data_IF_587654105009
#
_entry.id   IF_587654105009
#
_cell.length_a   1.000
_cell.length_b   1.000
_cell.length_c   1.000
_cell.angle_alpha   90.00
_cell.angle_beta   90.00
_cell.angle_gamma   90.00
#
_symmetry.space_group_name_H-M   'P 1'
#
loop_
_entity.id
_entity.type
_entity.pdbx_description
1 polymer ?
#
# COMPACT_ATOMS: atom_id res chain seq x y z
N UNK A 1 18.47 12.34 9.03
CA UNK A 1 17.39 12.03 9.40
C UNK A 1 16.96 10.05 9.36
N UNK A 2 17.99 9.41 9.09
CA UNK A 2 18.23 8.32 8.80
C UNK A 2 18.55 7.24 10.25
N UNK A 3 19.36 8.37 11.51
CA UNK A 3 19.21 7.78 12.68
C UNK A 3 18.04 8.17 13.51
N UNK A 4 17.10 8.94 13.39
CA UNK A 4 15.93 9.08 13.25
C UNK A 4 14.79 7.67 12.87
N UNK A 5 14.86 7.67 11.96
CA UNK A 5 13.61 6.45 10.80
C UNK A 5 14.46 5.28 11.93
N UNK A 6 15.40 4.97 11.96
CA UNK A 6 16.15 3.68 12.66
C UNK A 6 15.88 3.36 13.91
N UNK A 7 15.72 4.70 14.66
CA UNK A 7 15.37 4.67 16.18
C UNK A 7 13.79 4.65 16.42
N UNK A 8 12.97 4.95 15.63
CA UNK A 8 11.31 4.52 15.24
C UNK A 8 10.75 3.17 14.79
N UNK A 9 12.13 2.86 14.10
CA UNK A 9 11.55 1.60 13.34
C UNK A 9 11.63 0.61 14.86
N UNK A 10 13.07 0.43 15.27
CA UNK A 10 13.41 -0.39 16.75
C UNK A 10 12.20 0.18 17.59
N UNK A 11 12.02 1.31 17.59
CA UNK A 11 10.95 1.29 18.69
C UNK A 11 9.43 0.66 18.53
N UNK A 12 9.15 0.82 17.53
CA UNK A 12 7.71 0.02 16.92
C UNK A 12 8.01 -1.24 16.91
N UNK A 13 9.20 -2.43 16.40
CA UNK A 13 9.78 -3.35 16.46
C UNK A 13 10.00 -4.01 18.53
N UNK A 14 10.63 -3.00 19.20
CA UNK A 14 10.13 -3.09 20.53
C UNK A 14 9.10 -2.53 21.43
N UNK A 15 7.85 -2.47 20.23
CA UNK A 15 6.26 -2.54 21.35
C UNK A 15 6.11 -3.52 21.71
N UNK A 16 5.30 -3.19 23.38
CA UNK A 16 4.98 -4.45 24.19
C UNK A 16 4.33 -5.22 23.43
N UNK A 17 3.84 -5.42 22.57
CA UNK A 17 3.01 -6.43 21.77
C UNK A 17 4.62 -7.37 20.96
N UNK A 18 4.29 -8.48 21.33
CA UNK A 18 5.36 -9.75 20.53
C UNK A 18 4.88 -9.81 18.94
N UNK A 19 4.34 -9.17 18.27
CA UNK A 19 3.89 -9.35 17.26
C UNK A 19 4.35 -8.35 16.31
N UNK A 20 4.58 -8.57 15.06
CA UNK A 20 5.27 -7.23 14.12
C UNK A 20 3.84 -6.91 13.35
N UNK A 21 3.75 -5.52 13.39
CA UNK A 21 2.59 -4.49 13.00
C UNK A 21 3.13 -3.75 11.69
N UNK A 22 2.10 -3.46 10.73
CA UNK A 22 1.88 -2.84 9.91
C UNK A 22 2.64 -1.81 9.83
N UNK A 23 3.59 -1.30 9.20
CA UNK A 23 4.44 0.41 8.96
C UNK A 23 3.87 0.79 7.49
N UNK A 24 3.31 2.57 8.06
CA UNK A 24 3.21 3.42 6.81
C UNK A 24 4.73 4.29 6.72
N UNK A 25 5.11 4.71 5.66
CA UNK A 25 6.17 5.49 5.56
C UNK A 25 5.53 6.38 4.66
N UNK A 26 5.49 7.45 4.89
CA UNK A 26 5.30 8.73 4.32
C UNK A 26 6.26 9.41 2.92
N UNK A 27 6.19 9.01 1.65
CA UNK A 27 6.92 9.30 0.77
C UNK A 27 7.42 11.00 0.54
N UNK A 28 6.36 11.57 0.02
CA UNK A 28 6.30 12.58 -0.99
C UNK A 28 5.48 13.98 -0.30
N UNK A 29 4.74 13.31 1.16
CA UNK A 29 4.13 14.59 1.67
C UNK A 29 2.70 14.93 1.14
N UNK A 30 2.40 13.88 0.45
CA UNK A 30 0.97 14.18 -0.04
C UNK A 30 0.49 13.06 -0.01
N UNK A 31 0.35 12.05 -1.88
CA UNK A 31 -0.94 10.83 -1.26
C UNK A 31 0.20 10.03 -1.17
N UNK A 32 1.48 9.94 -1.24
CA UNK A 32 2.28 8.74 -1.62
C UNK A 32 3.23 7.77 -0.46
N UNK A 33 2.73 6.48 -0.18
CA UNK A 33 3.07 5.81 0.67
C UNK A 33 3.57 4.65 0.65
N UNK A 34 4.72 4.16 1.62
CA UNK A 34 4.36 2.85 1.70
C UNK A 34 4.28 2.02 2.63
N UNK A 35 3.81 1.01 2.45
CA UNK A 35 2.98 0.29 3.44
C UNK A 35 3.63 -0.74 3.28
N UNK A 36 3.97 -1.38 4.95
CA UNK A 36 4.65 -2.67 4.89
C UNK A 36 3.88 -3.73 5.54
N UNK A 37 3.31 -4.61 5.07
CA UNK A 37 2.41 -5.65 6.23
C UNK A 37 3.22 -6.62 6.91
N UNK A 38 3.17 -7.57 7.69
CA UNK A 38 4.03 -8.65 7.64
C UNK A 38 3.35 -9.59 7.79
N UNK A 39 3.61 -10.98 6.98
CA UNK A 39 4.04 -11.69 6.35
C UNK A 39 3.26 -12.90 7.22
N UNK A 40 2.52 -13.74 7.01
CA UNK A 40 2.57 -15.17 7.86
C UNK A 40 3.57 -16.08 7.89
N UNK A 41 3.75 -16.74 8.72
CA UNK A 41 5.19 -17.44 8.79
C UNK A 41 5.62 -18.28 7.68
N UNK A 42 4.46 -19.15 6.95
CA UNK A 42 4.86 -19.85 6.09
C UNK A 42 5.25 -19.10 4.49
N UNK A 43 4.63 -17.71 4.49
CA UNK A 43 5.26 -16.52 3.62
C UNK A 43 6.58 -16.19 3.28
N UNK A 44 7.38 -15.61 4.70
CA UNK A 44 8.33 -15.74 4.82
C UNK A 44 9.09 -16.52 4.63
N UNK A 45 9.12 -18.18 4.26
CA UNK A 45 9.85 -19.18 4.35
C UNK A 45 9.65 -19.22 2.91
N UNK A 46 9.01 -19.00 2.03
CA UNK A 46 9.04 -18.90 0.38
C UNK A 46 9.36 -17.90 -0.03
N UNK A 47 9.35 -16.92 0.31
CA UNK A 47 9.84 -15.03 -0.34
C UNK A 47 11.34 -15.06 0.21
N UNK A 48 11.59 -15.28 1.29
CA UNK A 48 12.73 -14.83 2.18
C UNK A 48 12.75 -13.53 2.72
N UNK A 49 11.16 -12.95 2.71
CA UNK A 49 11.14 -11.32 3.38
C UNK A 49 10.54 -11.17 4.72
N UNK A 50 10.57 -10.40 5.11
CA UNK A 50 9.63 -10.35 6.74
C UNK A 50 8.41 -9.61 6.48
N UNK A 51 8.59 -8.83 5.79
CA UNK A 51 6.97 -7.99 4.86
C UNK A 51 6.74 -7.75 3.81
N UNK A 52 5.36 -7.67 3.58
CA UNK A 52 4.79 -7.38 1.98
C UNK A 52 4.62 -5.96 1.87
N UNK A 53 6.02 -5.49 0.94
CA UNK A 53 5.77 -4.08 0.32
C UNK A 53 5.22 -3.47 -0.54
N UNK A 54 4.10 -2.79 0.19
CA UNK A 54 3.14 -1.49 -1.38
C UNK A 54 3.45 -0.33 -1.48
N UNK A 55 4.12 0.02 -2.80
CA UNK A 55 4.33 1.67 -3.01
C UNK A 55 2.68 1.80 -3.42
N UNK A 56 2.48 2.90 -2.67
CA UNK A 56 0.55 3.03 -3.02
C UNK A 56 0.99 4.75 -3.70
N UNK A 57 0.42 5.10 -4.87
CA UNK A 57 0.86 5.82 -5.66
C UNK A 57 1.59 6.59 -5.41
N UNK A 58 3.20 5.87 -6.17
CA UNK A 58 3.98 6.71 -6.15
C UNK A 58 4.36 7.92 -7.18
N UNK A 59 4.69 9.33 -6.62
CA UNK A 59 4.83 10.59 -6.70
C UNK A 59 6.21 11.00 -6.35
N UNK A 60 7.04 10.88 -6.67
CA UNK A 60 8.54 10.62 -5.85
C UNK A 60 9.41 12.07 -6.01
N UNK A 61 9.20 12.47 -7.22
CA UNK A 61 9.77 13.74 -7.69
C UNK A 61 9.16 14.30 -8.68
N UNK A 62 9.51 15.57 -9.22
CA UNK A 62 8.78 16.37 -10.42
C UNK A 62 7.63 16.72 -10.36
N UNK A 63 7.25 17.53 -11.17
CA UNK A 63 5.63 17.95 -11.51
C UNK A 63 4.63 17.16 -11.87
N UNK A 64 3.32 17.02 -10.91
CA UNK A 64 2.21 16.01 -11.67
C UNK A 64 1.50 16.89 -12.86
N UNK A 65 2.00 16.81 -14.10
CA UNK A 65 1.00 17.46 -15.26
C UNK A 65 -0.16 16.91 -15.85
N UNK A 66 -1.26 17.21 -16.23
CA UNK A 66 -1.69 16.93 -17.45
C UNK A 66 -1.69 17.65 -18.90
N UNK A 67 -1.99 16.28 -19.21
CA UNK A 67 -1.41 16.64 -20.82
C UNK A 67 -2.03 17.48 -21.83
N UNK A 68 -2.55 18.86 -20.91
CA UNK A 68 -2.42 20.02 -21.40
C UNK A 68 -1.68 20.95 -20.32
N UNK A 69 -0.10 21.42 -20.62
CA UNK A 69 0.28 22.01 -20.05
C UNK A 69 -0.04 24.12 -19.55
N UNK A 70 -1.61 23.93 -20.23
CA UNK A 70 -2.09 25.05 -20.07
C UNK A 70 -3.00 25.19 -19.06
N UNK A 71 -3.69 24.02 -18.23
CA UNK A 71 -4.47 24.15 -17.36
C UNK A 71 -4.23 23.89 -15.88
N UNK A 72 -3.18 23.16 -15.65
CA UNK A 72 -2.83 22.96 -14.05
C UNK A 72 -1.39 22.04 -14.56
N UNK A 73 -0.36 22.52 -13.43
CA UNK A 73 0.70 22.23 -13.11
C UNK A 73 0.54 22.11 -11.34
N UNK A 74 0.15 20.48 -10.71
CA UNK A 74 0.19 19.90 -9.28
C UNK A 74 1.75 19.95 -8.85
N UNK A 75 2.39 21.30 -8.14
CA UNK A 75 3.67 20.90 -7.78
C UNK A 75 3.54 20.14 -5.74
N UNK A 76 4.68 19.60 -5.79
CA UNK A 76 4.57 18.98 -4.79
C UNK A 76 4.76 19.73 -3.10
N UNK A 77 4.26 19.78 -2.79
CA UNK A 77 4.18 21.05 -1.23
C UNK A 77 5.75 20.77 -0.37
N UNK A 78 6.16 19.70 -0.76
CA UNK A 78 7.44 19.48 0.16
C UNK A 78 8.26 18.49 -1.05
N UNK A 79 9.53 18.71 -0.93
CA UNK A 79 10.59 18.13 -1.82
C UNK A 79 9.93 16.89 -1.01
N UNK A 80 10.17 15.46 -2.11
CA UNK A 80 9.93 14.14 -1.36
C UNK A 80 11.28 13.53 -0.30
N UNK A 81 10.59 12.90 0.89
CA UNK A 81 11.78 12.89 1.67
C UNK A 81 12.43 11.46 0.81
N UNK A 82 11.47 10.70 0.65
CA UNK A 82 12.38 9.60 -0.58
C UNK A 82 11.61 10.01 -1.72
N UNK A 83 12.55 10.50 -2.78
CA UNK A 83 12.32 10.93 -4.19
C UNK A 83 12.91 10.05 -5.34
N UNK A 84 13.52 9.03 -5.35
CA UNK A 84 13.45 7.70 -6.30
C UNK A 84 13.07 6.36 -5.70
N UNK A 85 12.72 5.02 -7.25
CA UNK A 85 12.78 4.17 -6.31
C UNK A 85 14.00 3.46 -4.97
N UNK A 86 14.96 4.12 -5.87
CA UNK A 86 16.45 3.38 -5.23
C UNK A 86 16.31 3.78 -3.43
N UNK A 87 15.59 4.93 -3.54
CA UNK A 87 15.97 5.18 -1.87
C UNK A 87 14.03 4.85 -1.02
N UNK A 88 13.62 4.12 -2.13
CA UNK A 88 11.94 3.43 -1.65
C UNK A 88 13.02 2.37 -1.32
N UNK A 89 13.82 1.68 -1.84
CA UNK A 89 14.20 0.20 -1.84
C UNK A 89 15.23 0.28 -0.37
N UNK A 90 16.24 1.38 -0.45
CA UNK A 90 16.89 1.42 0.90
C UNK A 90 15.78 1.80 1.85
N UNK A 91 14.97 2.16 2.09
CA UNK A 91 13.58 2.51 3.12
C UNK A 91 13.05 0.69 3.67
N UNK A 92 13.14 0.11 2.49
CA UNK A 92 12.76 -1.25 2.63
C UNK A 92 13.78 -2.21 3.29
N UNK A 93 15.06 -2.07 2.95
CA UNK A 93 15.94 -2.52 3.76
C UNK A 93 16.23 -2.03 5.11
N UNK A 94 16.00 -1.28 5.68
CA UNK A 94 16.21 -0.22 6.61
C UNK A 94 14.98 -1.21 7.12
N UNK A 95 13.83 -1.34 7.12
CA UNK A 95 12.33 -2.15 7.64
C UNK A 95 12.90 -3.30 8.13
N UNK A 96 13.35 -4.38 6.64
CA UNK A 96 13.32 -5.95 6.82
C UNK A 96 14.32 -6.14 7.58
N UNK A 97 16.06 -5.31 7.74
CA UNK A 97 16.90 -5.56 8.62
C UNK A 97 16.53 -5.06 10.47
N UNK A 98 15.32 -4.60 10.32
CA UNK A 98 15.12 -4.12 12.01
C UNK A 98 14.31 -5.04 12.11
N UNK A 99 13.40 -5.21 11.25
CA UNK A 99 12.71 -6.97 11.77
C UNK A 99 13.45 -8.11 11.32
N UNK A 100 13.90 -8.37 10.88
CA UNK A 100 15.18 -9.89 10.93
C UNK A 100 15.77 -9.36 12.57
N UNK A 101 16.10 -8.42 12.78
CA UNK A 101 16.86 -7.94 14.34
C UNK A 101 16.00 -8.58 15.58
N UNK A 102 14.43 -8.38 15.12
CA UNK A 102 13.76 -8.26 16.06
C UNK A 102 13.32 -9.70 16.33
N UNK A 103 13.02 -10.68 15.29
CA UNK A 103 12.54 -12.35 15.20
C UNK A 103 13.78 -13.11 16.14
N UNK A 104 12.91 -13.56 16.82
CA UNK A 104 13.74 -14.56 17.17
C UNK A 104 13.77 -16.02 16.98
N UNK A 105 13.85 -17.35 17.80
CA UNK A 105 13.83 -18.73 17.57
C UNK A 105 13.28 -19.04 16.17
N UNK A 106 12.17 -19.73 16.04
CA UNK A 106 11.79 -20.20 14.64
C UNK A 106 11.58 -19.48 13.64
N UNK A 107 10.87 -18.57 14.21
CA UNK A 107 10.79 -17.56 13.37
C UNK A 107 11.86 -17.13 12.33
N UNK A 108 13.26 -16.98 13.08
CA UNK A 108 14.26 -16.19 12.42
C UNK A 108 15.04 -17.16 12.23
N UNK A 109 14.26 -18.77 12.11
CA UNK A 109 14.93 -19.58 11.19
C UNK A 109 13.92 -19.77 9.70
N UNK A 110 13.03 -19.14 9.90
CA UNK A 110 11.87 -19.65 9.07
C UNK A 110 12.05 -18.54 8.00
N UNK A 111 13.33 -17.27 8.29
CA UNK A 111 13.38 -16.20 7.19
C UNK A 111 14.63 -16.26 6.60
N UNK A 112 14.99 -16.54 5.34
CA UNK A 112 16.29 -16.57 4.79
C UNK A 112 16.55 -15.24 4.38
N UNK A 113 17.22 -14.60 5.27
CA UNK A 113 17.62 -13.57 4.99
C UNK A 113 18.88 -13.27 4.12
N UNK A 114 18.50 -13.84 2.95
CA UNK A 114 19.19 -14.19 1.39
C UNK A 114 18.02 -13.75 0.30
N UNK A 115 17.98 -12.37 0.36
CA UNK A 115 17.41 -12.01 -0.76
C UNK A 115 18.52 -11.73 -1.98
N UNK A 116 18.63 -12.46 -2.95
CA UNK A 116 19.58 -11.82 -4.29
C UNK A 116 20.01 -10.59 -4.72
N UNK A 117 20.65 -10.30 -5.08
CA UNK A 117 21.36 -8.93 -5.33
C UNK A 117 20.22 -8.23 -6.10
N UNK A 118 19.92 -9.53 -7.41
CA UNK A 118 18.98 -9.19 -8.26
C UNK A 118 17.42 -9.06 -7.69
N UNK A 119 17.25 -9.34 -6.49
CA UNK A 119 15.47 -10.18 -6.16
C UNK A 119 14.71 -8.21 -5.71
N UNK A 120 13.66 -8.23 -6.43
CA UNK A 120 12.77 -7.22 -6.00
C UNK A 120 12.60 -7.14 -4.66
N UNK A 121 12.51 -5.99 -3.86
CA UNK A 121 11.98 -5.18 -2.92
C UNK A 121 11.03 -4.99 -2.80
N UNK A 122 10.35 -4.22 -3.61
CA UNK A 122 8.86 -3.62 -3.38
C UNK A 122 8.38 -4.69 -3.83
N UNK A 123 7.43 -5.51 -3.44
CA UNK A 123 6.42 -6.30 -3.91
C UNK A 123 5.06 -6.13 -4.62
N UNK A 124 4.91 -4.93 -4.70
CA UNK A 124 3.66 -4.56 -5.49
C UNK A 124 3.41 -2.67 -5.68
N UNK A 125 2.46 -2.29 -6.86
CA UNK A 125 2.69 -0.64 -7.13
C UNK A 125 1.07 -0.94 -6.95
N UNK A 126 0.50 -0.36 -6.09
CA UNK A 126 -0.79 -0.09 -5.71
C UNK A 126 -1.53 1.70 -6.45
N UNK A 127 -2.11 1.36 -7.38
CA UNK A 127 -2.74 2.79 -7.82
C UNK A 127 -4.74 3.05 -7.91
N UNK A 128 -5.16 3.49 -6.82
CA UNK A 128 -6.66 3.37 -6.75
C UNK A 128 -7.44 4.52 -6.93
N UNK A 129 -6.36 5.69 -7.69
CA UNK A 129 -6.91 6.72 -8.61
C UNK A 129 -6.24 7.30 -10.07
N UNK A 130 -6.55 8.02 -10.64
CA UNK A 130 -6.57 7.78 -11.83
C UNK A 130 -5.69 9.67 -12.41
N UNK A 131 -5.68 10.59 -11.29
CA UNK A 131 -5.16 11.56 -12.12
C UNK A 131 -3.58 11.77 -11.63
N UNK A 132 -3.04 12.45 -12.19
CA UNK A 132 -1.35 12.69 -12.64
C UNK A 132 -0.68 12.70 -11.06
N UNK A 133 -1.10 12.87 -10.33
CA UNK A 133 -0.51 13.14 -9.09
C UNK A 133 -0.52 12.05 -8.23
N UNK A 134 -2.25 10.78 -8.80
CA UNK A 134 -1.83 9.66 -8.59
C UNK A 134 -1.11 8.92 -9.21
N UNK A 135 -1.03 8.92 -10.94
CA UNK A 135 -0.89 7.83 -11.18
C UNK A 135 0.39 8.98 -12.31
N UNK A 136 1.73 9.31 -11.55
CA UNK A 136 2.75 10.03 -12.07
C UNK A 136 3.59 9.07 -13.03
N UNK A 137 3.23 9.34 -14.23
CA UNK A 137 4.20 8.56 -14.95
C UNK A 137 5.73 8.33 -14.86
N UNK A 138 6.24 9.54 -14.83
CA UNK A 138 7.28 9.49 -14.69
C UNK A 138 8.10 8.92 -13.30
N UNK A 139 7.40 8.62 -12.43
CA UNK A 139 7.72 8.43 -11.48
C UNK A 139 7.55 6.45 -11.87
N UNK A 140 6.25 5.92 -12.27
CA UNK A 140 6.09 4.83 -12.77
C UNK A 140 6.93 4.25 -13.43
N UNK A 141 7.45 4.66 -14.42
CA UNK A 141 8.61 4.38 -15.27
C UNK A 141 10.03 4.46 -14.87
N UNK A 142 10.36 4.59 -13.99
CA UNK A 142 11.99 4.38 -12.98
C UNK A 142 11.85 3.26 -12.12
N UNK A 143 10.42 2.75 -11.77
CA UNK A 143 10.35 1.35 -11.24
C UNK A 143 10.73 0.38 -11.90
N UNK A 144 11.11 -0.99 -11.53
CA UNK A 144 11.47 -2.68 -12.05
C UNK A 144 10.07 -2.33 -12.86
N UNK A 145 9.77 -3.13 -14.51
CA UNK A 145 8.83 -3.30 -14.80
C UNK A 145 8.67 -4.52 -14.13
N UNK A 146 9.08 -5.49 -13.60
CA UNK A 146 8.59 -6.65 -12.81
C UNK A 146 7.50 -7.00 -11.77
N UNK A 147 8.07 -5.46 -11.65
CA UNK A 147 7.00 -5.11 -10.18
C UNK A 147 5.44 -5.28 -10.84
N UNK A 148 4.46 -6.19 -10.15
CA UNK A 148 3.61 -6.10 -10.37
C UNK A 148 2.23 -4.92 -10.14
N UNK A 149 1.57 -4.14 -10.85
CA UNK A 149 0.69 -3.19 -10.79
C UNK A 149 -0.80 -3.36 -10.97
N UNK A 150 -1.31 -3.29 -9.79
CA UNK A 150 -2.69 -2.94 -9.27
C UNK A 150 -3.31 -1.78 -9.19
N UNK A 151 -4.06 -1.00 -10.27
CA UNK A 151 -4.77 -0.48 -10.59
C UNK A 151 -6.23 -0.76 -10.60
N UNK A 152 -6.90 0.83 -10.75
CA UNK A 152 -8.55 0.38 -10.85
C UNK A 152 -8.88 1.02 -12.20
N UNK A 153 -9.71 0.84 -13.22
CA UNK A 153 -9.93 0.42 -13.88
C UNK A 153 -9.66 1.98 -14.47
N UNK A 154 -9.31 2.80 -14.66
CA UNK A 154 -9.44 4.57 -15.02
C UNK A 154 -7.74 4.57 -14.92
N UNK A 155 -6.90 3.97 -13.91
CA UNK A 155 -5.83 3.84 -13.78
C UNK A 155 -5.30 2.98 -14.23
N UNK A 156 -5.92 2.12 -14.79
CA UNK A 156 -4.68 0.46 -15.42
C UNK A 156 -5.58 1.19 -17.05
N UNK A 157 -6.14 1.73 -17.80
CA UNK A 157 -6.40 2.39 -18.60
C UNK A 157 -4.86 3.34 -18.94
N UNK A 158 -4.20 4.08 -18.16
CA UNK A 158 -3.28 4.77 -18.20
C UNK A 158 -1.57 3.78 -18.16
N UNK A 159 -1.89 3.18 -17.25
CA UNK A 159 -0.60 2.22 -17.07
C UNK A 159 -0.56 1.04 -18.35
N UNK A 160 -1.94 0.37 -18.80
CA UNK A 160 -1.06 -0.23 -19.79
C UNK A 160 -1.00 0.55 -21.41
N UNK A 161 -0.79 1.76 -21.49
CA UNK A 161 -0.76 2.59 -22.17
C UNK A 161 0.87 2.74 -22.36
N UNK A 162 1.49 2.72 -21.37
CA UNK A 162 2.98 3.44 -21.10
C UNK A 162 3.42 1.82 -21.73
N UNK A 163 3.07 0.55 -21.50
CA UNK A 163 3.79 -0.64 -21.88
C UNK A 163 4.85 -1.18 -20.83
N UNK A 164 4.88 -0.53 -19.96
CA UNK A 164 6.25 -0.80 -18.90
C UNK A 164 6.13 -1.57 -18.17
N UNK A 165 5.37 -2.14 -17.14
CA UNK A 165 4.91 -3.33 -16.83
C UNK A 165 4.82 -5.00 -17.28
N UNK A 166 5.02 -5.46 -16.11
CA UNK A 166 5.09 -6.83 -16.95
C UNK A 166 3.42 -7.59 -16.23
N UNK A 167 3.44 -7.33 -15.63
CA UNK A 167 1.81 -7.69 -14.66
C UNK A 167 1.42 -6.76 -14.43
N UNK A 168 -0.24 -6.45 -14.68
CA UNK A 168 -1.36 -5.81 -14.56
C UNK A 168 -2.49 -6.33 -14.39
N UNK A 169 -2.99 -5.78 -12.79
CA UNK A 169 -4.30 -6.33 -12.61
C UNK A 169 -5.23 -5.23 -12.11
N UNK A 170 -6.87 -5.86 -12.08
CA UNK A 170 -7.51 -4.85 -11.79
C UNK A 170 -7.88 -5.28 -9.83
N UNK A 171 -7.72 -4.24 -9.82
CA UNK A 171 -8.49 -4.08 -8.45
C UNK A 171 -10.00 -3.95 -8.50
N UNK A 172 -10.41 -4.83 -7.67
CA UNK A 172 -12.14 -5.08 -7.88
C UNK A 172 -12.99 -3.73 -6.88
N UNK A 173 -13.86 -3.16 -7.47
CA UNK A 173 -14.78 -2.56 -6.71
C UNK A 173 -15.43 -3.42 -5.64
N UNK A 174 -15.46 -3.04 -4.55
CA UNK A 174 -16.84 -3.77 -3.69
C UNK A 174 -18.10 -3.69 -4.08
N UNK A 175 -19.13 -4.43 -4.15
CA UNK A 175 -20.59 -4.09 -4.45
C UNK A 175 -21.48 -2.93 -3.23
N UNK A 176 -21.93 -2.66 -3.41
CA UNK A 176 -22.58 -1.52 -2.85
C UNK A 176 -23.66 -2.06 -2.02
N UNK A 177 -23.98 -3.18 -1.80
CA UNK A 177 -24.82 -4.38 -1.32
C UNK A 177 -24.00 -5.54 -0.80
N UNK A 178 -22.59 -5.15 -0.97
CA UNK A 178 -22.06 -6.49 -0.23
C UNK A 178 -21.92 -6.75 1.22
N UNK A 179 -22.21 -7.60 1.83
CA UNK A 179 -22.20 -8.33 3.07
C UNK A 179 -21.16 -8.60 3.22
N UNK A 180 -20.32 -8.75 2.50
CA UNK A 180 -18.95 -9.60 2.97
C UNK A 180 -17.65 -9.15 2.32
N UNK A 181 -16.97 -8.54 2.76
CA UNK A 181 -15.51 -7.96 1.77
C UNK A 181 -14.28 -9.34 1.69
N UNK A 182 -14.99 -10.14 2.23
CA UNK A 182 -14.33 -11.57 1.86
C UNK A 182 -14.81 -12.21 1.02
N UNK A 183 -14.62 -11.68 -0.48
CA UNK A 183 -15.27 -12.41 -1.67
C UNK A 183 -14.09 -13.26 -2.22
N UNK A 184 -14.11 -14.77 -2.03
CA UNK A 184 -12.58 -15.51 -2.82
C UNK A 184 -13.33 -15.51 -4.44
N UNK A 185 -14.18 -14.86 -4.94
CA UNK A 185 -13.88 -15.24 -6.66
C UNK A 185 -13.83 -13.59 -7.25
N UNK A 186 -13.41 -12.82 -5.93
CA UNK A 186 -12.89 -11.44 -6.27
C UNK A 186 -11.57 -11.35 -6.03
N UNK A 187 -10.77 -12.43 -5.87
CA UNK A 187 -9.42 -11.74 -5.21
C UNK A 187 -8.75 -11.39 -6.19
N UNK A 188 -7.42 -10.55 -6.33
CA UNK A 188 -7.16 -9.82 -7.03
C UNK A 188 -5.95 -11.51 -7.67
N UNK A 189 -5.62 -11.47 -8.95
CA UNK A 189 -5.13 -12.50 -10.01
C UNK A 189 -3.65 -12.98 -9.49
N UNK A 190 -3.23 -13.86 -10.17
CA UNK A 190 -2.25 -14.50 -9.51
C UNK A 190 -1.01 -13.77 -9.19
N UNK A 191 -0.59 -14.06 -7.69
CA UNK A 191 0.65 -13.24 -7.02
C UNK A 191 0.14 -12.12 -6.06
N UNK A 192 -1.10 -12.03 -5.73
CA UNK A 192 -1.57 -11.05 -4.69
C UNK A 192 -1.77 -12.08 -3.17
N UNK A 193 -1.21 -11.66 -2.22
CA UNK A 193 -1.67 -12.41 -1.08
C UNK A 193 -2.82 -12.63 -0.68
N UNK A 194 -3.59 -13.91 -0.33
CA UNK A 194 -4.58 -14.17 0.23
C UNK A 194 -4.82 -13.44 1.19
N UNK A 195 -4.04 -13.08 2.36
CA UNK A 195 -4.24 -12.42 3.67
C UNK A 195 -4.11 -10.94 3.44
N UNK A 196 -4.30 -10.47 2.32
CA UNK A 196 -4.04 -8.67 2.42
C UNK A 196 -5.29 -8.79 0.91
N UNK A 197 -5.93 -7.59 1.31
CA UNK A 197 -7.07 -7.76 0.44
C UNK A 197 -7.29 -6.28 -0.07
N UNK A 198 -7.07 -5.64 -1.22
CA UNK A 198 -7.72 -4.35 -1.34
C UNK A 198 -8.61 -4.11 -2.18
N UNK A 199 -9.66 -2.85 -1.86
CA UNK A 199 -11.14 -3.08 -2.30
C UNK A 199 -10.90 -1.37 -2.73
N UNK A 200 -11.28 -1.22 -4.04
CA UNK A 200 -12.07 0.26 -4.46
C UNK A 200 -13.31 0.06 -3.85
N UNK A 201 -13.53 1.38 -3.50
CA UNK A 201 -15.35 2.18 -2.74
C UNK A 201 -15.15 3.15 -3.78
N UNK A 202 -16.15 2.99 -5.01
CA UNK A 202 -16.18 3.90 -5.51
C UNK A 202 -17.12 4.93 -4.77
N UNK A 203 -17.12 6.33 -4.92
CA UNK A 203 -17.59 7.35 -4.73
C UNK A 203 -18.94 7.90 -5.41
N UNK A 204 -19.42 8.87 -4.88
CA UNK A 204 -20.73 9.68 -4.99
C UNK A 204 -20.28 10.56 -6.26
N UNK A 205 -19.03 11.04 -6.75
CA UNK A 205 -18.62 11.14 -7.83
C UNK A 205 -17.02 10.98 -7.73
N UNK A 206 -16.41 10.96 -9.45
CA UNK A 206 -15.92 10.13 -10.00
C UNK A 206 -14.30 10.47 -9.24
N UNK A 207 -14.20 12.14 -8.54
CA UNK A 207 -13.22 12.31 -7.29
C UNK A 207 -13.26 11.99 -6.41
N UNK A 208 -13.93 11.32 -5.47
CA UNK A 208 -14.44 11.22 -4.69
C UNK A 208 -14.40 9.56 -4.09
N UNK A 209 -13.11 9.02 -4.76
CA UNK A 209 -13.31 7.53 -3.82
C UNK A 209 -12.87 7.09 -3.05
N UNK A 210 -13.13 6.13 -2.20
CA UNK A 210 -12.67 5.44 -1.28
C UNK A 210 -11.65 4.37 -1.38
N UNK A 211 -10.99 3.96 -0.76
CA UNK A 211 -10.61 2.65 -0.59
C UNK A 211 -10.02 1.95 0.54
N UNK A 212 -10.28 0.59 0.71
CA UNK A 212 -9.62 -0.14 1.61
C UNK A 212 -8.52 -1.48 1.34
N UNK A 213 -7.56 -1.19 2.13
CA UNK A 213 -6.61 -2.55 2.48
C UNK A 213 -7.13 -3.37 3.83
N UNK A 214 -7.54 -4.70 3.25
CA UNK A 214 -7.92 -5.32 4.34
C UNK A 214 -6.90 -6.08 5.14
N UNK A 215 -6.01 -6.14 6.20
CA UNK A 215 -4.84 -7.15 6.15
C UNK A 215 -5.36 -8.16 7.55
N UNK A 216 -5.52 -9.28 6.86
CA UNK A 216 -6.34 -10.80 8.14
C UNK A 216 -4.72 -11.87 8.36
N UNK A 217 -4.50 -11.58 9.95
CA UNK A 217 -3.23 -12.75 10.82
C UNK A 217 -4.11 -12.87 11.84
N UNK A 218 -3.03 -13.88 12.32
CA UNK A 218 -3.40 -14.26 13.51
C UNK A 218 -3.08 -13.48 14.75
N UNK A 219 -4.22 -13.38 15.78
CA UNK A 219 -3.88 -12.43 16.86
C UNK A 219 -3.54 -13.09 18.18
N UNK A 220 -2.79 -12.75 19.13
CA UNK A 220 -2.29 -12.74 20.34
C UNK A 220 -3.29 -13.96 20.79
N UNK A 221 -4.52 -14.10 20.78
CA UNK A 221 -4.64 -14.93 21.59
C UNK A 221 -5.49 -16.28 20.40
N UNK A 222 -4.50 -16.26 19.53
CA UNK A 222 -4.35 -17.28 18.23
C UNK A 222 -5.30 -17.24 17.48
N UNK A 223 -6.79 -16.45 17.34
CA UNK A 223 -7.61 -16.28 16.50
C UNK A 223 -7.35 -15.22 15.48
N UNK A 224 -8.36 -15.56 14.39
CA UNK A 224 -8.36 -14.86 13.03
C UNK A 224 -8.64 -13.38 13.45
N UNK A 225 -7.81 -11.84 13.43
CA UNK A 225 -7.93 -10.92 13.41
C UNK A 225 -7.68 -10.30 11.88
N UNK A 226 -8.91 -9.85 11.98
CA UNK A 226 -9.18 -8.74 10.55
C UNK A 226 -8.64 -6.96 10.77
N UNK A 227 -7.83 -6.63 10.15
CA UNK A 227 -7.88 -4.71 10.67
C UNK A 227 -7.67 -4.71 9.16
N UNK A 228 -7.98 -3.30 8.89
CA UNK A 228 -7.91 -2.42 8.10
C UNK A 228 -7.47 -0.97 7.69
N UNK A 229 -6.72 -0.73 6.71
CA UNK A 229 -6.90 0.94 6.29
C UNK A 229 -7.75 1.26 5.67
N UNK A 230 -8.66 2.27 5.61
CA UNK A 230 -9.78 2.77 5.05
C UNK A 230 -8.95 4.54 4.69
N UNK A 231 -9.16 4.77 3.08
CA UNK A 231 -9.17 6.30 3.23
C UNK A 231 -9.87 6.92 2.11
N UNK A 232 -9.89 7.91 1.71
CA UNK A 232 -10.70 8.15 1.06
C UNK A 232 -10.19 9.54 0.33
N UNK A 233 -10.20 9.91 -0.94
CA UNK A 233 -9.44 10.56 -1.21
C UNK A 233 -9.43 11.94 -1.66
N UNK A 234 -10.89 12.36 -1.94
CA UNK A 234 -11.33 13.87 -1.66
C UNK A 234 -12.69 14.01 -0.51
N UNK A 235 -12.49 13.19 0.21
CA UNK A 235 -13.82 13.09 1.00
C UNK A 235 -14.77 12.11 0.96
N UNK A 236 -16.13 11.64 1.27
CA UNK A 236 -16.99 10.83 1.43
C UNK A 236 -18.37 12.00 2.00
N UNK A 237 -19.40 11.21 1.06
CA UNK A 237 -20.91 11.89 2.07
C UNK A 237 -21.12 10.64 3.00
N UNK A 238 -21.48 10.96 4.01
CA UNK A 238 -22.38 10.14 5.03
C UNK A 238 -23.13 8.58 4.86
N UNK A 239 -23.80 8.90 3.53
CA UNK A 239 -24.70 7.84 2.70
C UNK A 239 -24.06 6.93 1.29
N UNK A 240 -22.79 7.48 1.57
CA UNK A 240 -21.88 6.74 0.65
C UNK A 240 -22.07 4.97 0.61
N UNK A 241 -22.65 4.65 -0.59
CA UNK A 241 -23.41 3.16 -0.60
C UNK A 241 -22.40 1.91 -0.60
N UNK A 242 -21.15 2.39 -1.02
CA UNK A 242 -20.12 1.51 -1.21
C UNK A 242 -19.33 1.18 0.31
N UNK A 243 -18.99 2.88 0.73
CA UNK A 243 -18.13 3.37 1.85
C UNK A 243 -18.86 2.31 3.24
N UNK A 244 -19.82 2.40 2.84
CA UNK A 244 -21.40 2.10 4.18
C UNK A 244 -21.13 0.10 3.76
N UNK A 245 -21.31 0.00 2.95
CA UNK A 245 -21.29 -1.56 2.18
C UNK A 245 -20.06 -1.78 3.27
N UNK A 246 -18.82 -1.42 3.02
CA UNK A 246 -17.91 -2.25 3.37
C UNK A 246 -17.44 -1.76 4.93
N UNK A 247 -17.89 -1.15 6.17
CA UNK A 247 -17.77 -0.39 7.11
C UNK A 247 -19.08 -1.17 7.95
N UNK A 248 -20.11 -1.74 7.22
CA UNK A 248 -20.77 -2.46 7.59
C UNK A 248 -20.55 -4.29 6.91
N UNK A 249 -19.38 -4.42 6.25
CA UNK A 249 -19.58 -5.53 5.77
C UNK A 249 -18.69 -6.95 7.24
N UNK A 250 -19.04 -7.84 7.07
CA UNK A 250 -18.45 -9.26 8.09
C UNK A 250 -17.19 -10.32 6.95
N UNK A 251 -16.39 -10.29 8.03
CA UNK A 251 -16.34 -10.27 8.94
C UNK A 251 -16.10 -9.02 9.72
N UNK A 252 -16.12 -8.48 10.61
CA UNK A 252 -15.97 -6.94 11.47
C UNK A 252 -14.19 -7.27 11.20
N UNK A 253 -13.76 -5.56 10.29
CA UNK A 253 -12.59 -5.35 11.05
C UNK A 253 -12.11 -4.11 11.66
N UNK A 254 -10.77 -3.91 12.53
CA UNK A 254 -10.81 -3.09 13.07
C UNK A 254 -9.91 -1.82 12.05
N UNK A 255 -10.31 -0.67 11.58
CA UNK A 255 -10.32 0.09 11.21
C UNK A 255 -9.61 1.25 11.52
N UNK A 256 -8.27 1.57 10.62
CA UNK A 256 -7.53 2.71 10.67
C UNK A 256 -8.24 3.75 9.84
N UNK A 257 -8.50 5.07 9.88
CA UNK A 257 -8.73 5.82 8.86
C UNK A 257 -7.60 6.87 8.16
N UNK A 258 -7.55 6.63 7.34
CA UNK A 258 -6.10 7.57 6.92
C UNK A 258 -6.87 8.52 6.19
N UNK A 259 -6.76 10.13 6.86
CA UNK A 259 -7.42 11.32 6.74
C UNK A 259 -5.72 11.70 5.78
N UNK A 260 -6.34 12.60 4.99
CA UNK A 260 -5.48 13.49 3.91
C UNK A 260 -4.93 14.53 4.97
N UNK A 261 -3.60 14.25 5.01
CA UNK A 261 -2.31 15.07 5.69
C UNK A 261 -3.17 16.65 4.97
N UNK A 262 -3.72 17.65 5.80
CA UNK A 262 -3.74 19.24 5.68
C UNK A 262 -2.52 19.58 6.50
N UNK A 263 -1.19 19.91 6.06
CA UNK A 263 -0.24 20.57 6.43
C UNK A 263 -0.36 21.47 7.44
N UNK A 264 -1.36 22.19 7.65
CA UNK A 264 -2.57 22.43 8.83
C UNK A 264 -3.98 22.63 8.42
N UNK A 265 -4.65 22.35 9.92
CA UNK A 265 -6.12 22.89 9.85
C UNK A 265 -6.48 24.28 9.88
N UNK A 266 -7.19 25.49 9.59
CA UNK A 266 -7.12 26.49 9.55
C UNK A 266 -8.02 26.47 11.08
#
# INVERSE_FOLDING_TARGET
MEATRKYKLQAHMSSETSELRPIATFLNGDNSWLFSFPRPLNDRAASGKVYYHIVYEPWLNGSANDMSKWLTDILQPVHAAIDSPAAVDDAITDIENSAVAHLDGADKISTPNTLSEDALKVDAILLMFYLPDHVHQPTLYQFDKRIPVFATPDAMAIVKKMKHFETLELIPSLSPTAKTWREPSVQPAAGWPSWLMPWFLPGHRAVNPAWALVWTHTGNDGEEANESIVASIHGSQVDEKHLNAFLDSEPPTEKLALMHGLKKAG
#
